data_IF_815342839127
#
_entry.id   IF_815342839127
#
_cell.length_a   1.000
_cell.length_b   1.000
_cell.length_c   1.000
_cell.angle_alpha   90.00
_cell.angle_beta   90.00
_cell.angle_gamma   90.00
#
_symmetry.space_group_name_H-M   'P 1'
#
loop_
_entity.id
_entity.type
_entity.pdbx_description
1 polymer ?
#
# COMPACT_ATOMS: atom_id res chain seq x y z
N UNK A 1 5.73 -1.51 18.62
CA UNK A 1 6.33 -2.48 17.66
C UNK A 1 5.37 -2.46 16.58
N UNK A 2 5.26 -2.18 15.29
CA UNK A 2 4.39 -1.62 14.37
C UNK A 2 3.99 -2.68 14.46
N UNK A 3 2.28 -2.83 14.38
CA UNK A 3 1.62 -3.65 14.47
C UNK A 3 1.86 -4.83 12.94
N UNK A 4 2.13 -5.72 13.53
CA UNK A 4 2.55 -7.25 12.46
C UNK A 4 1.51 -7.69 11.99
N UNK A 5 0.45 -6.60 10.89
CA UNK A 5 -0.77 -7.52 10.69
C UNK A 5 0.10 -8.80 10.04
N UNK A 6 -0.36 -9.62 9.90
CA UNK A 6 -0.38 -10.97 9.10
C UNK A 6 -0.90 -10.70 8.00
N UNK A 7 -0.07 -10.20 6.68
CA UNK A 7 -0.91 -9.19 5.74
C UNK A 7 -0.84 -10.69 4.50
N UNK A 8 -1.78 -10.90 3.86
CA UNK A 8 -1.87 -11.77 3.08
C UNK A 8 -0.98 -11.82 1.83
N UNK A 9 -0.64 -12.38 1.22
CA UNK A 9 0.22 -13.11 0.29
C UNK A 9 -0.04 -12.04 -1.40
N UNK A 10 -1.78 -12.13 -1.67
CA UNK A 10 -2.41 -10.78 -2.03
C UNK A 10 -2.21 -9.71 -2.22
N UNK A 11 -2.46 -9.38 -0.47
CA UNK A 11 -2.17 -7.57 -0.33
C UNK A 11 -1.39 -7.16 -0.71
N UNK A 12 0.01 -8.13 -0.04
CA UNK A 12 1.78 -7.75 -0.31
C UNK A 12 1.88 -7.48 -2.07
N UNK A 13 1.56 -8.40 -2.70
CA UNK A 13 1.40 -8.32 -3.83
C UNK A 13 1.08 -7.22 -4.48
N UNK A 14 -0.70 -6.89 -4.23
CA UNK A 14 -0.86 -5.50 -4.40
C UNK A 14 -0.74 -4.30 -4.16
N UNK A 15 0.29 -3.91 -2.92
CA UNK A 15 0.82 -3.12 -2.75
C UNK A 15 1.99 -2.51 -2.80
N UNK A 16 3.05 -4.36 -3.36
CA UNK A 16 4.21 -3.63 -4.26
C UNK A 16 4.34 -3.14 -5.65
N UNK A 17 3.32 -3.82 -6.21
CA UNK A 17 2.46 -3.36 -7.67
C UNK A 17 2.35 -1.81 -7.50
N UNK A 18 1.60 -1.39 -6.78
CA UNK A 18 1.36 -0.14 -6.77
C UNK A 18 2.43 0.60 -6.54
N UNK A 19 3.12 0.43 -5.36
CA UNK A 19 4.70 0.96 -5.27
C UNK A 19 5.33 1.28 -6.73
N UNK A 20 5.20 -0.14 -6.98
CA UNK A 20 6.44 -0.11 -8.20
C UNK A 20 6.06 1.36 -9.21
N UNK A 21 4.64 1.03 -9.58
CA UNK A 21 4.11 1.83 -10.67
C UNK A 21 4.08 3.41 -10.03
N UNK A 22 4.11 3.71 -8.94
CA UNK A 22 4.45 5.08 -8.17
C UNK A 22 5.48 5.60 -8.28
N UNK A 23 6.48 4.84 -8.01
CA UNK A 23 7.84 4.98 -7.79
C UNK A 23 8.12 5.32 -9.25
N UNK A 24 7.70 4.46 -10.88
CA UNK A 24 7.91 5.08 -12.26
C UNK A 24 7.18 6.47 -12.28
N UNK A 25 5.89 6.84 -11.93
CA UNK A 25 4.87 8.05 -11.99
C UNK A 25 5.62 9.24 -11.11
N UNK A 26 6.45 8.59 -10.49
CA UNK A 26 6.94 10.09 -9.52
C UNK A 26 8.34 10.32 -9.36
N UNK A 27 9.20 9.75 -10.63
CA UNK A 27 10.72 9.68 -10.99
C UNK A 27 11.46 8.96 -9.46
N UNK A 28 11.12 8.05 -9.21
CA UNK A 28 11.33 7.37 -7.46
C UNK A 28 10.91 8.23 -6.57
N UNK A 29 10.36 9.55 -6.77
CA UNK A 29 9.61 10.22 -4.77
C UNK A 29 8.07 9.54 -4.77
N UNK A 30 8.11 8.20 -4.85
CA UNK A 30 7.01 7.83 -4.18
C UNK A 30 6.29 8.56 -3.23
N UNK A 31 4.98 8.35 -3.82
CA UNK A 31 3.82 8.89 -2.61
C UNK A 31 2.95 8.03 -1.88
N UNK A 32 3.23 7.27 -1.06
CA UNK A 32 2.59 6.26 -0.25
C UNK A 32 1.21 7.25 0.22
N UNK A 33 0.33 8.01 0.20
CA UNK A 33 -0.98 8.27 -0.16
C UNK A 33 -1.49 7.87 -1.47
N UNK A 34 -0.46 7.93 -2.75
CA UNK A 34 -1.12 7.34 -3.98
C UNK A 34 -1.24 6.16 -4.19
N UNK A 35 -0.65 5.56 -3.50
CA UNK A 35 -0.23 3.97 -3.57
C UNK A 35 -1.82 3.72 -2.98
N UNK A 36 -2.12 4.22 -1.57
CA UNK A 36 -3.16 3.77 -0.80
C UNK A 36 -4.00 4.14 -1.27
N UNK A 37 -4.52 5.06 -2.22
CA UNK A 37 -5.88 5.54 -2.44
C UNK A 37 -5.94 4.09 -3.86
N UNK A 38 -5.08 3.95 -4.72
CA UNK A 38 -5.49 3.21 -5.81
C UNK A 38 -5.61 2.03 -5.15
N UNK A 39 -5.57 1.50 -3.94
CA UNK A 39 -5.84 0.00 -3.00
C UNK A 39 -6.69 -0.25 -2.76
N UNK A 40 -7.13 1.32 -1.46
CA UNK A 40 -8.49 1.30 -1.43
C UNK A 40 -9.68 1.12 -1.96
N UNK A 41 -9.44 2.04 -3.19
CA UNK A 41 -9.89 1.80 -4.50
C UNK A 41 -10.37 0.16 -5.09
N UNK A 42 -9.16 -0.70 -5.30
CA UNK A 42 -9.43 -1.94 -6.05
C UNK A 42 -9.91 -3.04 -4.98
N UNK A 43 -9.34 -2.47 -3.16
CA UNK A 43 -9.86 -3.48 -2.34
C UNK A 43 -10.59 -2.33 -1.14
N UNK A 44 -11.55 -2.29 -1.43
CA UNK A 44 -12.67 -1.63 -0.87
C UNK A 44 -12.64 -2.24 0.78
N UNK A 45 -12.59 -3.74 1.06
CA UNK A 45 -12.89 -4.02 2.35
C UNK A 45 -11.87 -3.81 3.05
N UNK A 46 -10.68 -3.16 2.48
CA UNK A 46 -9.46 -2.75 3.60
C UNK A 46 -9.40 -1.59 4.03
N UNK A 47 -10.68 -1.08 3.56
CA UNK A 47 -10.56 0.85 4.58
C UNK A 47 -10.94 1.25 5.41
N UNK A 48 -11.26 -0.57 6.86
CA UNK A 48 -11.37 0.06 7.76
C UNK A 48 -9.50 -0.11 8.76
N UNK A 49 -8.67 -0.86 7.66
CA UNK A 49 -7.17 -1.14 7.74
C UNK A 49 -6.78 -0.40 7.40
N UNK A 50 -6.89 0.77 6.91
CA UNK A 50 -6.41 1.96 6.32
C UNK A 50 -4.85 2.55 6.83
N UNK A 51 -5.19 2.66 8.24
CA UNK A 51 -3.94 3.10 9.31
C UNK A 51 -3.13 1.86 8.85
N UNK A 52 -3.17 0.88 9.09
CA UNK A 52 -1.77 0.21 9.31
C UNK A 52 -1.61 -0.37 7.60
N UNK A 53 -2.10 -0.41 6.55
CA UNK A 53 -1.52 -0.55 5.44
C UNK A 53 -0.84 1.03 5.11
N UNK A 54 -1.49 1.97 5.47
CA UNK A 54 -0.65 3.26 5.51
C UNK A 54 0.71 2.45 5.76
N UNK A 55 1.39 1.72 6.96
CA UNK A 55 2.50 1.05 7.65
C UNK A 55 3.14 0.46 6.75
N UNK A 56 2.49 -0.29 6.09
CA UNK A 56 2.51 -1.47 5.31
C UNK A 56 3.16 -0.89 3.91
N UNK A 57 2.73 -0.14 3.28
CA UNK A 57 2.95 1.00 2.08
C UNK A 57 4.22 2.04 2.33
N UNK A 58 4.45 2.29 3.58
CA UNK A 58 5.74 3.11 3.74
C UNK A 58 6.84 1.86 3.72
N UNK A 59 6.52 1.21 4.36
CA UNK A 59 8.07 -0.07 4.03
C UNK A 59 8.26 -0.89 3.37
N UNK A 60 7.59 -0.80 1.97
CA UNK A 60 7.74 -1.52 0.90
C UNK A 60 8.27 -0.24 -0.15
#
# INVERSE_FOLDING_TARGET
MPDNDDWGADIVATVRKYALQNAVEYDGAGQAGSVLGRLLGERAELRPKAKGLKSLVETE
#
